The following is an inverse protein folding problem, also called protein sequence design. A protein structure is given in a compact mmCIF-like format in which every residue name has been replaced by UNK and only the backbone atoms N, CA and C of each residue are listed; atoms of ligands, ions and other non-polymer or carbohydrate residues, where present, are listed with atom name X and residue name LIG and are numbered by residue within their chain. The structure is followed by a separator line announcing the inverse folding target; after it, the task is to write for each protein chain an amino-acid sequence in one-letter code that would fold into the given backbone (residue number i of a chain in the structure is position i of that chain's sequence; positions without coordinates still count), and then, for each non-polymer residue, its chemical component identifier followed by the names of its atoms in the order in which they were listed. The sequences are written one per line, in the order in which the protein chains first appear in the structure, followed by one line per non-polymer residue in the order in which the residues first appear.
data_IF_622945881627
#
_entry.id   IF_622945881627
#
_cell.length_a   1.000
_cell.length_b   1.000
_cell.length_c   1.000
_cell.angle_alpha   90.00
_cell.angle_beta   90.00
_cell.angle_gamma   90.00
#
_symmetry.space_group_name_H-M   'P 1'
#
loop_
_entity.id
_entity.type
_entity.pdbx_description
1 polymer ?
#
# COMPACT_ATOMS: atom_id res chain seq x y z
N UNK A 1 -14.68 4.61 -4.47
CA UNK A 1 -14.64 4.03 -3.11
C UNK A 1 -14.26 2.80 -3.20
N UNK A 2 -14.02 2.05 -1.94
CA UNK A 2 -12.63 1.04 -1.49
C UNK A 2 -13.66 -0.16 -1.19
N UNK A 3 -13.51 -1.19 -1.61
CA UNK A 3 -13.99 -2.28 -1.23
C UNK A 3 -13.48 -3.32 -0.48
N UNK A 4 -13.77 -4.39 0.15
CA UNK A 4 -12.48 -5.62 0.68
C UNK A 4 -13.23 -6.85 0.29
N UNK A 5 -13.51 -7.48 -0.94
CA UNK A 5 -13.63 -8.75 -1.46
C UNK A 5 -13.31 -9.64 -0.73
N UNK A 6 -12.46 -9.69 0.45
CA UNK A 6 -11.57 -10.97 1.05
C UNK A 6 -10.93 -10.33 2.41
N UNK A 7 -10.67 -11.17 3.41
CA UNK A 7 -10.06 -10.39 4.37
C UNK A 7 -8.11 -9.93 3.98
N UNK A 8 -8.16 -8.74 4.68
CA UNK A 8 -6.63 -8.45 3.95
C UNK A 8 -6.63 -8.01 2.90
N UNK A 9 -7.55 -7.96 2.05
CA UNK A 9 -7.07 -7.56 0.72
C UNK A 9 -8.14 -5.85 -0.15
N UNK A 10 -7.97 -4.81 -0.01
CA UNK A 10 -8.56 -3.59 -0.18
C UNK A 10 -8.63 -3.24 -1.82
N UNK A 11 -9.34 -2.78 -2.74
CA UNK A 11 -9.82 -2.85 -3.65
C UNK A 11 -10.40 -1.01 -4.48
N UNK A 12 -9.56 -0.14 -4.83
CA UNK A 12 -10.20 0.71 -5.18
C UNK A 12 -10.47 1.09 -6.19
N UNK A 13 -11.84 1.79 -7.25
CA UNK A 13 -12.34 1.95 -7.66
C UNK A 13 -11.65 2.58 -8.75
N UNK A 14 -10.69 3.25 -8.21
CA UNK A 14 -9.87 4.19 -9.04
C UNK A 14 -8.38 3.03 -9.40
N UNK A 15 -8.64 1.83 -9.55
CA UNK A 15 -7.59 1.48 -10.43
C UNK A 15 -6.55 0.06 -9.76
N UNK A 16 -6.13 0.70 -7.74
CA UNK A 16 -5.73 0.02 -7.22
C UNK A 16 -5.98 -0.87 -6.20
N UNK A 17 -4.82 -1.66 -5.33
CA UNK A 17 -5.66 -2.57 -4.39
C UNK A 17 -4.49 -2.33 -3.56
N UNK A 18 -4.30 -2.78 -2.67
CA UNK A 18 -4.14 -3.16 -1.30
C UNK A 18 -3.73 -4.57 -0.52
N UNK A 19 -2.97 -5.44 -0.11
CA UNK A 19 -3.24 -6.67 0.52
C UNK A 19 -2.39 -6.78 1.36
N UNK A 20 -2.47 -6.93 2.36
CA UNK A 20 -1.55 -7.23 3.95
C UNK A 20 -1.27 -8.82 3.98
N UNK A 21 0.23 -8.57 3.55
CA UNK A 21 0.77 -9.70 3.86
C UNK A 21 1.19 -10.62 4.84
N UNK A 22 0.69 -10.29 5.93
CA UNK A 22 1.42 -10.27 7.33
C UNK A 22 1.79 -9.55 8.20
N UNK A 23 2.62 -9.20 8.87
CA UNK A 23 2.63 -8.40 10.51
C UNK A 23 4.12 -7.55 9.66
N UNK A 24 4.39 -7.64 8.45
CA UNK A 24 5.72 -6.90 7.55
C UNK A 24 5.74 -6.75 6.62
N UNK A 25 4.65 -6.69 5.54
CA UNK A 25 4.41 -6.25 4.45
C UNK A 25 3.23 -6.20 3.27
N UNK A 26 3.26 -5.89 2.94
CA UNK A 26 2.13 -5.03 1.69
C UNK A 26 2.52 -5.37 0.45
N UNK A 27 1.34 -5.58 -0.55
CA UNK A 27 1.24 -5.73 -1.71
C UNK A 27 0.18 -4.76 -1.76
N UNK A 28 0.98 -3.61 -2.76
CA UNK A 28 0.46 -2.45 -3.72
C UNK A 28 0.50 -2.91 -4.74
N UNK A 29 -0.94 -2.62 -5.82
CA UNK A 29 -0.98 -3.38 -7.10
C UNK A 29 -1.77 -2.11 -7.98
N UNK A 30 -1.49 -1.97 -9.15
CA UNK A 30 -1.66 -0.66 -10.01
C UNK A 30 -1.70 -0.88 -11.62
N UNK A 31 -2.98 -1.46 -11.74
CA UNK A 31 -3.10 -2.34 -13.04
C UNK A 31 -2.45 -3.16 -13.37
N UNK A 32 -1.56 -3.37 -14.01
CA UNK A 32 -1.00 -4.81 -14.12
C UNK A 32 0.60 -4.43 -13.43
N UNK A 33 0.73 -3.36 -12.67
CA UNK A 33 1.87 -3.32 -11.98
C UNK A 33 1.96 -3.64 -10.71
N UNK A 34 2.56 -4.52 -9.81
CA UNK A 34 2.64 -4.36 -8.01
C UNK A 34 4.15 -4.16 -7.73
N UNK A 35 3.97 -4.31 -6.60
CA UNK A 35 4.97 -3.77 -6.11
C UNK A 35 4.61 -4.44 -3.96
N UNK A 36 6.14 -4.61 -3.85
CA UNK A 36 6.14 -5.11 -2.14
C UNK A 36 6.09 -3.40 -1.47
N UNK A 37 6.02 -3.59 -0.12
CA UNK A 37 5.43 -2.08 0.43
C UNK A 37 6.16 -2.89 2.17
N UNK A 38 7.26 -2.13 2.74
CA UNK A 38 7.40 -2.33 3.85
C UNK A 38 6.46 -2.01 4.96
N UNK A 39 6.10 -2.65 6.04
CA UNK A 39 5.32 -2.47 7.04
C UNK A 39 5.36 -2.95 8.03
N UNK A 40 4.84 -2.63 9.05
CA UNK A 40 4.84 -3.45 10.70
C UNK A 40 3.77 -2.99 11.53
N UNK A 41 3.10 -3.87 11.73
CA UNK A 41 1.84 -4.16 12.78
C UNK A 41 2.12 -3.54 14.11
N UNK A 42 2.26 -2.82 14.57
CA UNK A 42 1.65 -2.20 15.39
C UNK A 42 1.07 -2.49 16.69
N UNK A 43 1.34 -2.56 17.82
CA UNK A 43 0.34 -2.47 19.17
C UNK A 43 -0.03 -0.89 19.46
N UNK A 44 -1.32 -1.06 19.76
CA UNK A 44 -2.27 0.16 19.94
C UNK A 44 -2.73 1.20 18.63
N UNK A 45 -3.11 2.15 19.03
CA UNK A 45 -4.38 2.60 18.34
C UNK A 45 -3.36 2.95 16.48
N UNK A 46 -2.33 3.12 16.52
CA UNK A 46 -2.55 3.53 15.23
C UNK A 46 -2.15 2.25 14.05
N UNK A 47 -1.97 0.69 15.08
CA UNK A 47 -2.53 -0.07 14.48
C UNK A 47 -1.23 -0.38 13.13
N UNK A 48 -0.86 0.02 12.14
CA UNK A 48 0.09 -0.44 11.15
C UNK A 48 0.99 1.10 10.91
N UNK A 49 2.61 0.76 10.90
CA UNK A 49 3.57 2.00 10.31
C UNK A 49 3.77 1.38 8.77
N UNK A 50 4.28 2.55 8.11
CA UNK A 50 4.35 2.16 6.56
C UNK A 50 5.27 2.71 6.12
N UNK A 51 6.66 2.36 5.51
CA UNK A 51 7.84 2.17 5.38
C UNK A 51 8.10 3.07 3.75
N UNK A 52 7.72 4.29 3.87
CA UNK A 52 7.86 5.08 2.21
C UNK A 52 8.69 5.22 1.77
N UNK A 53 9.72 4.86 2.25
CA UNK A 53 11.28 4.88 1.63
C UNK A 53 11.17 2.96 0.47
N UNK A 54 10.37 2.17 0.83
CA UNK A 54 10.18 1.05 0.61
C UNK A 54 9.18 1.43 -0.99
N UNK A 55 8.90 2.43 -1.15
CA UNK A 55 7.73 2.56 -2.01
C UNK A 55 9.21 2.84 -3.23
N UNK A 56 10.16 1.92 -3.74
CA UNK A 56 11.13 2.42 -4.12
C UNK A 56 10.79 1.58 -6.01
N UNK A 57 10.19 0.88 -6.32
CA UNK A 57 10.32 -0.06 -7.38
C UNK A 57 9.19 -0.97 -7.85
N UNK A 58 9.01 -1.23 -8.62
CA UNK A 58 7.78 -2.12 -9.26
C UNK A 58 8.43 -3.38 -9.46
N UNK A 59 7.65 -4.40 -9.28
CA UNK A 59 8.24 -5.66 -9.12
C UNK A 59 8.41 -6.06 -11.10
N UNK A 60 9.13 -6.99 -11.25
CA UNK A 60 9.56 -7.87 -12.86
C UNK A 60 7.82 -8.32 -13.03
N UNK A 61 7.84 -7.81 -14.61
CA UNK A 61 9.16 -6.90 -15.53
C UNK A 61 9.21 -5.42 -15.06
N UNK A 62 8.48 -4.99 -14.60
CA UNK A 62 8.09 -3.08 -14.64
C UNK A 62 9.33 -2.83 -14.01
N UNK A 63 10.65 -3.35 -13.19
CA UNK A 63 11.75 -2.78 -12.29
C UNK A 63 12.59 -1.76 -12.68
N UNK A 64 12.14 -1.37 -14.13
CA UNK A 64 12.73 -0.75 -15.19
C UNK A 64 11.99 1.23 -15.08
N UNK A 65 10.69 0.96 -14.59
CA UNK A 65 10.20 1.97 -14.49
C UNK A 65 10.32 2.57 -13.44
N UNK A 66 10.78 3.79 -13.53
CA UNK A 66 11.26 4.82 -11.85
C UNK A 66 10.16 5.29 -11.31
N UNK A 67 10.55 5.65 -9.95
CA UNK A 67 9.51 6.06 -8.95
C UNK A 67 10.25 7.08 -8.56
N UNK A 68 9.28 8.50 -8.96
CA UNK A 68 10.05 9.55 -8.10
C UNK A 68 9.21 10.11 -7.01
N UNK A 69 9.70 10.89 -6.56
CA UNK A 69 9.12 11.68 -5.12
C UNK A 69 7.48 11.72 -5.13
N UNK A 70 7.21 12.03 -6.12
CA UNK A 70 5.72 12.53 -6.58
C UNK A 70 4.91 11.06 -6.82
N UNK A 71 5.44 10.45 -7.08
CA UNK A 71 4.78 8.96 -7.46
C UNK A 71 4.65 8.56 -6.12
N UNK A 72 5.64 8.31 -5.39
CA UNK A 72 5.75 8.35 -4.18
C UNK A 72 5.10 8.51 -3.21
N UNK A 73 4.63 9.64 -3.42
CA UNK A 73 3.31 10.11 -2.36
C UNK A 73 2.70 9.99 -2.74
N UNK A 74 2.40 9.73 -4.24
CA UNK A 74 0.80 9.30 -4.68
C UNK A 74 0.37 7.90 -4.32
N UNK A 75 1.38 6.80 -4.50
CA UNK A 75 1.12 5.42 -4.12
C UNK A 75 0.35 5.44 -2.33
N UNK A 76 1.78 6.40 -1.84
CA UNK A 76 1.21 6.61 -0.13
C UNK A 76 0.22 6.85 0.23
N UNK A 77 -0.54 7.65 -0.22
CA UNK A 77 -1.59 8.28 -0.18
C UNK A 77 -2.82 6.87 -0.39
N UNK A 78 -2.66 6.97 -1.64
CA UNK A 78 -3.64 5.14 -1.97
C UNK A 78 -3.22 4.30 -1.15
N UNK A 79 -2.03 3.98 -0.17
CA UNK A 79 -2.26 3.20 0.75
C UNK A 79 -2.85 3.42 1.52
N UNK A 80 -2.29 4.50 2.21
CA UNK A 80 -3.58 5.52 3.25
C UNK A 80 -5.21 5.67 3.34
N UNK A 81 -5.36 6.22 1.89
CA UNK A 81 -6.85 5.89 1.75
C UNK A 81 -7.39 4.46 1.95
N UNK A 82 -6.70 3.44 1.23
CA UNK A 82 -7.34 2.13 1.74
C UNK A 82 -7.36 1.66 2.64
N UNK A 83 -6.66 2.29 3.68
CA UNK A 83 -7.10 1.70 5.17
C UNK A 83 -7.83 2.47 6.10
N UNK A 84 -8.08 3.97 5.40
CA UNK A 84 -8.82 4.72 5.90
C UNK A 84 -10.65 4.44 5.54
N UNK A 85 -11.07 3.70 4.72
CA UNK A 85 -11.89 3.11 3.93
C UNK A 85 -12.02 1.90 5.01
N UNK A 86 -11.32 1.30 5.36
CA UNK A 86 -11.50 -0.25 6.97
C UNK A 86 -11.61 0.67 8.17
N UNK A 87 -11.20 2.14 8.23
CA UNK A 87 -11.40 2.57 9.55
C UNK A 87 -10.20 2.55 10.32
N UNK A 88 -9.07 2.31 9.69
CA UNK A 88 -7.63 2.38 10.33
C UNK A 88 -6.91 3.57 9.92
N UNK A 89 -6.15 4.23 10.96
CA UNK A 89 -5.33 5.03 10.65
C UNK A 89 -3.91 4.40 10.39
N UNK A 90 -3.03 4.62 9.81
CA UNK A 90 -1.57 4.52 9.59
C UNK A 90 -0.60 5.42 9.82
N UNK A 91 0.65 5.31 10.26
CA UNK A 91 1.50 5.97 10.21
C UNK A 91 2.43 5.55 8.76
N UNK A 92 3.22 6.78 8.50
CA UNK A 92 3.74 6.90 7.15
C UNK A 92 5.01 7.50 7.14
N UNK A 93 6.21 6.35 7.35
CA UNK A 93 7.47 7.40 7.92
C UNK A 93 8.78 6.58 6.86
#
# INVERSE_FOLDING_TARGET
MITSPRPNLYVSDKGFSVEVLGRTGLRYCEGQKAMFVDSEVLTGPSGMMVYKSSIARWDAPYTGISIDDQERTRIANNIREAFRAQGFEIDMV
#
